data_IF_539571435590
#
_entry.id   IF_539571435590
#
_cell.length_a   1.000
_cell.length_b   1.000
_cell.length_c   1.000
_cell.angle_alpha   90.00
_cell.angle_beta   90.00
_cell.angle_gamma   90.00
#
_symmetry.space_group_name_H-M   'P 1'
#
loop_
_entity.id
_entity.type
_entity.pdbx_description
1 polymer ?
#
# COMPACT_ATOMS: atom_id res chain seq x y z
N UNK A 1 -1.88 -12.78 3.34
CA UNK A 1 -0.80 -12.49 3.76
C UNK A 1 -0.87 -13.85 4.87
N UNK A 2 -2.32 -13.71 5.69
CA UNK A 2 -2.46 -14.91 6.36
C UNK A 2 -3.88 -15.50 5.83
N UNK A 3 -4.01 -17.08 5.72
CA UNK A 3 -4.91 -17.78 5.32
C UNK A 3 -6.62 -17.20 5.38
N UNK A 4 -6.31 -16.91 6.67
CA UNK A 4 -7.35 -16.61 7.29
C UNK A 4 -7.94 -15.36 7.37
N UNK A 5 -6.86 -14.26 7.04
CA UNK A 5 -7.41 -12.30 6.90
C UNK A 5 -8.63 -12.73 6.27
N UNK A 6 -9.48 -11.86 6.51
CA UNK A 6 -10.63 -11.31 6.05
C UNK A 6 -10.99 -9.68 6.54
N UNK A 7 -9.97 -8.82 6.95
CA UNK A 7 -9.81 -7.97 7.39
C UNK A 7 -9.90 -6.76 6.11
N UNK A 8 -9.48 -5.25 5.91
CA UNK A 8 -8.68 -4.42 4.99
C UNK A 8 -7.49 -4.50 4.87
N UNK A 9 -7.67 -4.64 2.96
CA UNK A 9 -5.90 -4.78 2.79
C UNK A 9 -5.39 -3.11 2.83
N UNK A 10 -6.24 -2.11 2.02
CA UNK A 10 -5.83 -0.77 1.72
C UNK A 10 -6.72 0.04 2.02
N UNK A 11 -6.99 1.32 2.28
CA UNK A 11 -7.73 2.31 2.19
C UNK A 11 -7.22 3.37 0.77
N UNK A 12 -8.88 3.22 0.02
CA UNK A 12 -8.87 4.45 -1.06
C UNK A 12 -9.40 5.60 -0.72
N UNK A 13 -8.88 6.92 -1.38
CA UNK A 13 -9.56 7.98 -1.26
C UNK A 13 -9.67 8.56 -2.43
N UNK A 14 -11.34 8.56 -2.66
CA UNK A 14 -11.52 9.11 -4.35
C UNK A 14 -11.31 10.35 -4.69
N UNK A 15 -10.63 10.86 -5.74
CA UNK A 15 -10.59 12.34 -6.11
C UNK A 15 -12.08 13.50 -6.29
N UNK A 16 -12.90 12.89 -6.71
CA UNK A 16 -13.74 14.00 -6.88
C UNK A 16 -14.99 14.26 -5.70
N UNK A 17 -15.19 13.45 -5.22
CA UNK A 17 -15.76 13.77 -3.86
C UNK A 17 -14.78 13.99 -2.01
N UNK A 18 -13.76 13.18 -2.34
CA UNK A 18 -12.78 12.83 -1.10
C UNK A 18 -13.52 11.96 -0.06
N UNK A 19 -14.51 11.17 -0.51
CA UNK A 19 -14.87 9.82 -0.18
C UNK A 19 -13.76 8.71 0.40
N UNK A 20 -13.93 7.88 1.45
CA UNK A 20 -12.64 6.97 1.49
C UNK A 20 -13.49 5.71 1.78
N UNK A 21 -12.70 4.38 1.29
CA UNK A 21 -13.39 3.14 0.84
C UNK A 21 -12.25 2.30 1.75
N UNK A 22 -12.10 1.65 2.45
CA UNK A 22 -11.41 -0.12 2.27
C UNK A 22 -11.59 -1.11 1.90
N UNK A 23 -10.58 -1.03 0.63
CA UNK A 23 -10.60 -2.45 -0.02
C UNK A 23 -10.26 -3.88 0.93
N UNK A 24 -11.35 -4.71 1.49
CA UNK A 24 -11.06 -5.85 1.88
C UNK A 24 -10.18 -6.71 0.96
N UNK A 25 -9.83 -7.99 1.87
CA UNK A 25 -9.56 -9.42 1.48
C UNK A 25 -11.00 -10.43 0.93
N UNK A 26 -10.71 -10.77 -0.10
CA UNK A 26 -11.76 -11.60 -0.06
C UNK A 26 -11.71 -13.10 0.18
N UNK A 27 -12.66 -13.80 0.18
CA UNK A 27 -12.14 -15.47 0.51
C UNK A 27 -11.65 -16.41 -0.04
N UNK A 28 -10.80 -15.92 -1.11
CA UNK A 28 -9.62 -16.38 -2.21
C UNK A 28 -8.68 -15.82 -1.68
N UNK A 29 -8.53 -14.77 -0.68
CA UNK A 29 -7.23 -14.11 0.01
C UNK A 29 -7.35 -12.87 -0.98
N UNK A 30 -7.38 -12.74 -2.46
CA UNK A 30 -7.23 -11.14 -3.05
C UNK A 30 -7.61 -10.53 -2.83
N UNK A 31 -7.46 -9.37 -3.00
CA UNK A 31 -8.27 -7.85 -2.58
C UNK A 31 -9.84 -8.17 -3.32
N UNK A 32 -10.70 -7.41 -2.98
CA UNK A 32 -12.09 -7.07 -3.53
C UNK A 32 -12.21 -6.06 -4.46
N UNK A 33 -11.67 -6.43 -5.79
CA UNK A 33 -11.21 -5.32 -6.90
C UNK A 33 -12.01 -4.92 -7.59
N UNK A 34 -13.10 -5.49 -7.52
CA UNK A 34 -14.17 -5.62 -8.40
C UNK A 34 -15.16 -3.77 -7.08
N UNK A 35 -15.06 -4.23 -5.92
CA UNK A 35 -15.17 -2.85 -5.43
C UNK A 35 -14.48 -1.93 -4.96
N UNK A 36 -13.10 -2.11 -5.48
CA UNK A 36 -12.58 -0.93 -5.76
C UNK A 36 -12.70 -0.26 -7.41
N UNK A 37 -12.69 -1.07 -8.25
CA UNK A 37 -13.30 -0.86 -9.76
C UNK A 37 -14.20 0.26 -9.56
N UNK A 38 -15.28 -0.14 -9.24
CA UNK A 38 -16.47 0.13 -9.01
C UNK A 38 -16.69 1.70 -8.16
N UNK A 39 -15.72 1.84 -7.20
CA UNK A 39 -15.75 2.94 -6.32
C UNK A 39 -14.92 3.97 -7.11
N UNK A 40 -13.61 3.92 -7.87
CA UNK A 40 -12.97 4.56 -8.40
C UNK A 40 -13.29 5.09 -10.21
N UNK A 41 -14.59 4.43 -10.51
CA UNK A 41 -15.50 4.46 -11.87
C UNK A 41 -15.42 5.87 -11.90
N UNK A 42 -14.82 6.39 -12.88
CA UNK A 42 -15.10 7.98 -13.56
C UNK A 42 -13.54 9.04 -13.21
N UNK A 43 -12.97 8.67 -12.14
CA UNK A 43 -12.33 9.46 -11.42
C UNK A 43 -11.35 9.22 -10.80
N UNK A 44 -10.06 9.28 -10.80
CA UNK A 44 -8.80 9.20 -9.75
C UNK A 44 -8.91 8.66 -8.40
N UNK A 45 -8.36 7.34 -7.64
CA UNK A 45 -8.13 7.39 -6.38
C UNK A 45 -7.14 6.69 -6.26
N UNK A 46 -6.47 7.28 -4.75
CA UNK A 46 -5.49 7.37 -4.19
C UNK A 46 -5.44 6.56 -2.90
N UNK A 47 -4.53 5.26 -2.74
CA UNK A 47 -4.21 4.81 -1.77
C UNK A 47 -3.77 5.45 -1.07
N UNK A 48 -4.52 5.87 0.50
CA UNK A 48 -4.22 6.81 1.66
C UNK A 48 -3.28 5.75 2.87
N UNK A 49 -3.65 4.32 2.80
CA UNK A 49 -3.23 3.52 3.77
C UNK A 49 -2.92 2.25 3.65
N UNK A 50 -2.00 1.60 3.60
CA UNK A 50 -2.05 -0.04 4.09
C UNK A 50 -2.17 -1.07 5.02
N UNK A 51 -2.92 -1.56 5.58
CA UNK A 51 -3.43 -2.27 6.74
C UNK A 51 -2.40 -3.22 6.82
N UNK A 52 -1.43 -3.29 7.67
CA UNK A 52 -0.77 -4.40 8.22
C UNK A 52 -1.82 -5.27 8.47
N UNK A 53 -1.67 -6.61 8.00
CA UNK A 53 -2.73 -8.10 7.94
C UNK A 53 -2.12 -8.92 9.73
N UNK A 54 -1.23 -7.97 10.25
CA UNK A 54 -0.76 -9.02 11.16
C UNK A 54 -1.68 -8.50 12.85
N UNK A 55 -1.97 -8.78 13.75
CA UNK A 55 -1.85 -8.22 14.95
C UNK A 55 -1.63 -7.08 15.83
N UNK A 56 -0.63 -6.70 14.84
CA UNK A 56 0.54 -5.54 15.57
C UNK A 56 -0.26 -4.13 14.98
N UNK A 57 -1.15 -4.07 14.20
CA UNK A 57 -1.06 -2.95 14.03
C UNK A 57 -0.63 -1.92 13.19
N UNK A 58 0.64 -2.39 12.18
CA UNK A 58 1.76 -1.57 12.10
C UNK A 58 1.12 -0.97 10.05
N UNK A 59 0.04 -0.13 10.44
CA UNK A 59 -0.87 0.48 9.55
C UNK A 59 0.08 1.38 8.61
N UNK A 60 0.46 1.60 7.13
CA UNK A 60 1.22 2.61 6.63
C UNK A 60 0.33 3.31 6.07
N UNK A 61 0.54 5.00 6.39
CA UNK A 61 0.09 5.48 6.14
C UNK A 61 1.31 6.67 5.42
N UNK A 62 0.44 7.66 4.49
CA UNK A 62 0.99 8.47 3.70
C UNK A 62 1.89 8.90 4.22
N UNK A 63 3.63 9.10 3.68
CA UNK A 63 4.71 9.66 4.84
C UNK A 63 4.83 11.06 5.03
N UNK A 64 5.26 11.07 6.65
CA UNK A 64 5.26 12.84 7.35
C UNK A 64 6.75 13.14 6.22
N UNK A 65 6.88 14.79 6.24
CA UNK A 65 8.29 15.08 6.03
C UNK A 65 9.13 14.18 6.94
N UNK A 66 10.53 14.49 6.70
CA UNK A 66 11.37 14.07 7.21
C UNK A 66 12.92 14.96 6.55
N UNK A 67 13.75 13.93 6.84
CA UNK A 67 15.51 14.86 6.86
C UNK A 67 15.47 14.93 5.28
N UNK A 68 15.32 13.72 4.86
CA UNK A 68 15.60 13.99 3.06
C UNK A 68 14.72 14.46 2.28
N UNK A 69 12.98 14.47 2.65
CA UNK A 69 12.08 15.24 1.87
C UNK A 69 11.36 16.01 3.06
N UNK A 70 11.65 17.08 2.56
CA UNK A 70 10.89 18.43 3.84
C UNK A 70 9.40 18.65 3.51
N UNK A 71 8.75 18.04 2.46
CA UNK A 71 7.70 17.60 2.51
C UNK A 71 6.71 16.65 2.53
N UNK A 72 5.70 16.39 2.88
CA UNK A 72 5.18 14.78 3.09
C UNK A 72 5.34 14.11 1.31
N UNK A 73 5.08 13.01 1.65
CA UNK A 73 5.08 12.20 0.62
C UNK A 73 3.67 11.86 0.11
N UNK A 74 3.27 11.88 -1.28
CA UNK A 74 2.13 11.44 -2.28
C UNK A 74 1.24 10.00 -1.74
N UNK A 75 0.39 9.62 -2.19
CA UNK A 75 0.10 8.29 -1.83
C UNK A 75 -0.12 8.10 -3.82
N UNK A 76 0.10 6.98 -3.84
CA UNK A 76 0.18 6.42 -4.88
C UNK A 76 -1.10 6.30 -5.80
N UNK A 77 -1.28 6.88 -7.10
CA UNK A 77 -2.58 6.26 -7.94
C UNK A 77 -2.71 5.18 -8.00
N UNK A 78 -4.14 4.95 -7.45
CA UNK A 78 -4.59 3.25 -6.98
C UNK A 78 -4.99 2.34 -8.49
N UNK A 79 -4.67 2.97 -9.26
CA UNK A 79 -5.17 2.65 -11.11
C UNK A 79 -3.97 2.27 -11.91
N UNK A 80 -3.03 2.34 -11.62
CA UNK A 80 -1.70 2.52 -12.30
C UNK A 80 -1.17 1.23 -12.80
N UNK A 81 -1.06 0.21 -11.85
CA UNK A 81 -0.16 -1.08 -12.42
C UNK A 81 -1.52 -2.26 -11.48
N UNK A 82 -2.75 -2.46 -13.02
CA UNK A 82 -3.59 -3.61 -12.83
C UNK A 82 -2.88 -4.97 -13.58
N UNK A 83 -2.71 -5.90 -12.13
CA UNK A 83 -2.03 -7.12 -12.82
C UNK A 83 -3.14 -8.34 -12.40
N UNK A 84 -3.08 -9.27 -12.76
CA UNK A 84 -3.85 -10.68 -12.34
C UNK A 84 -2.74 -11.05 -11.92
N UNK A 85 -2.98 -11.77 -10.44
CA UNK A 85 -2.38 -13.04 -9.79
C UNK A 85 -3.61 -14.36 -9.90
N UNK A 86 -2.36 -15.35 -9.81
CA UNK A 86 -3.68 -16.94 -9.97
C UNK A 86 -5.15 -16.63 -10.81
N UNK A 87 -5.13 -15.77 -11.52
CA UNK A 87 -6.56 -15.61 -12.19
C UNK A 87 -7.67 -14.23 -11.85
N UNK A 88 -7.03 -13.89 -10.52
CA UNK A 88 -7.70 -12.60 -9.78
C UNK A 88 -7.07 -11.29 -10.41
N UNK A 89 -7.86 -10.53 -10.81
CA UNK A 89 -7.55 -9.10 -11.10
C UNK A 89 -7.29 -8.40 -10.10
N UNK A 90 -5.75 -7.82 -9.61
CA UNK A 90 -5.21 -6.93 -8.27
C UNK A 90 -4.75 -5.87 -9.05
N UNK A 91 -4.67 -5.00 -8.50
CA UNK A 91 -4.07 -3.58 -8.08
C UNK A 91 -2.71 -3.17 -7.54
N UNK A 92 -1.21 -3.12 -8.11
CA UNK A 92 -0.35 -2.88 -7.52
C UNK A 92 0.00 -1.70 -7.05
N UNK A 93 1.01 -1.55 -5.72
CA UNK A 93 0.99 0.29 -5.75
C UNK A 93 2.07 0.52 -6.42
N UNK A 94 1.72 1.29 -7.34
CA UNK A 94 2.85 1.63 -9.12
C UNK A 94 3.51 3.44 -7.97
N UNK A 95 4.99 3.10 -7.37
CA UNK A 95 5.10 4.28 -7.10
C UNK A 95 5.97 5.60 -8.35
N UNK A 96 5.85 6.55 -7.85
CA UNK A 96 6.52 7.18 -8.98
C UNK A 96 7.20 8.19 -7.81
N UNK A 97 7.81 9.40 -8.77
CA UNK A 97 8.90 10.13 -7.78
C UNK A 97 8.15 10.52 -6.44
N UNK A 98 8.73 11.06 -5.42
CA UNK A 98 7.88 11.71 -4.42
C UNK A 98 6.54 10.87 -3.48
N UNK A 99 6.38 9.65 -3.51
CA UNK A 99 5.39 8.69 -3.12
C UNK A 99 5.95 7.97 -1.94
N UNK A 100 5.56 7.60 -1.29
CA UNK A 100 5.81 6.72 -0.32
C UNK A 100 4.68 6.61 1.20
N UNK A 101 5.29 6.00 2.27
CA UNK A 101 4.25 5.55 3.36
C UNK A 101 5.29 4.80 4.28
N UNK A 102 4.40 5.44 5.63
CA UNK A 102 5.42 5.16 6.88
C UNK A 102 4.69 4.95 8.03
N UNK A 103 5.06 4.14 8.67
CA UNK A 103 4.92 4.31 10.12
C UNK A 103 5.92 4.71 11.18
N UNK A 104 6.00 5.51 12.42
CA UNK A 104 6.96 5.96 13.12
C UNK A 104 7.12 4.76 14.26
N UNK A 105 6.02 4.67 14.87
CA UNK A 105 5.56 3.98 16.26
C UNK A 105 4.76 2.49 15.67
N UNK A 106 5.58 1.65 15.90
CA UNK A 106 5.83 0.23 15.69
C UNK A 106 5.31 -0.63 16.96
N UNK A 107 4.80 -1.67 16.39
CA UNK A 107 4.81 -2.69 18.18
C UNK A 107 5.49 -4.03 16.91
N UNK A 108 6.23 -4.49 17.90
CA UNK A 108 6.96 -5.85 17.22
C UNK A 108 8.25 -5.70 16.13
N UNK A 109 8.61 -4.27 16.07
CA UNK A 109 9.88 -4.63 14.81
C UNK A 109 11.13 -4.58 15.95
N UNK A 110 11.82 -5.45 15.22
CA UNK A 110 13.21 -5.54 15.67
C UNK A 110 13.80 -4.40 15.87
N UNK A 111 14.89 -3.79 17.33
CA UNK A 111 15.27 -3.21 17.50
C UNK A 111 16.71 -2.91 17.82
N UNK A 112 17.60 -2.34 18.01
CA UNK A 112 19.20 -2.35 18.19
C UNK A 112 19.74 -3.44 17.52
N UNK A 113 19.88 -4.47 17.96
CA UNK A 113 20.56 -5.95 17.53
C UNK A 113 19.74 -7.18 17.54
N UNK A 114 18.66 -6.60 17.39
CA UNK A 114 17.72 -7.75 17.40
C UNK A 114 17.58 -8.35 15.59
N UNK A 115 17.49 -9.40 15.63
CA UNK A 115 17.43 -10.17 14.40
C UNK A 115 15.71 -10.09 13.72
N UNK A 116 16.06 -9.71 12.12
CA UNK A 116 14.58 -9.78 11.25
C UNK A 116 15.18 -10.09 9.75
N UNK A 117 13.70 -10.24 9.74
CA UNK A 117 13.56 -10.99 8.19
C UNK A 117 12.78 -10.24 7.18
N UNK A 118 12.96 -9.76 6.24
CA UNK A 118 11.57 -8.88 5.71
C UNK A 118 11.54 -9.75 4.00
N UNK A 119 10.56 -9.50 3.09
CA UNK A 119 10.84 -9.69 1.90
C UNK A 119 9.44 -8.91 1.35
N UNK A 120 9.74 -8.61 -0.08
CA UNK A 120 8.92 -7.37 -0.93
C UNK A 120 8.63 -8.10 -2.11
N UNK A 121 7.62 -8.00 -2.87
CA UNK A 121 7.51 -8.46 -4.19
C UNK A 121 7.75 -7.19 -4.96
N UNK A 122 8.22 -7.01 -6.14
CA UNK A 122 8.23 -5.77 -6.85
C UNK A 122 8.62 -6.13 -8.46
N UNK A 123 8.06 -5.52 -9.10
CA UNK A 123 8.71 -5.36 -10.64
C UNK A 123 9.88 -4.68 -10.66
N UNK A 124 10.74 -5.67 -11.28
CA UNK A 124 12.40 -5.58 -11.34
C UNK A 124 12.12 -4.60 -12.50
N UNK A 125 11.02 -4.12 -13.53
CA UNK A 125 11.30 -3.12 -14.47
C UNK A 125 10.78 -2.00 -14.18
N UNK A 126 10.51 -1.72 -13.01
CA UNK A 126 10.02 -0.30 -12.45
C UNK A 126 10.84 0.45 -11.25
N UNK A 127 12.30 0.84 -11.92
CA UNK A 127 13.05 1.80 -11.10
C UNK A 127 13.89 2.93 -11.66
N UNK A 128 14.42 3.45 -11.12
CA UNK A 128 14.93 4.57 -11.54
C UNK A 128 16.62 4.78 -10.70
N UNK A 129 17.43 5.75 -11.14
CA UNK A 129 18.41 5.77 -10.35
C UNK A 129 18.83 6.82 -9.06
N UNK A 130 17.00 7.27 -8.85
CA UNK A 130 17.40 8.11 -7.85
C UNK A 130 17.62 7.79 -6.25
N UNK A 131 17.48 7.97 -5.30
CA UNK A 131 17.33 7.89 -3.98
C UNK A 131 15.88 8.03 -3.72
N UNK A 132 15.52 7.04 -2.84
CA UNK A 132 15.43 5.76 -2.68
C UNK A 132 14.48 5.10 -2.73
N UNK A 133 14.27 3.31 -2.87
CA UNK A 133 12.90 2.56 -3.26
C UNK A 133 13.26 1.65 -2.38
N UNK A 134 12.32 1.86 -0.86
CA UNK A 134 13.19 1.33 0.35
C UNK A 134 11.77 0.25 0.77
N UNK A 135 11.97 -0.78 1.40
CA UNK A 135 11.01 -1.51 2.39
C UNK A 135 11.67 -1.63 3.08
N UNK A 136 10.83 -1.63 4.46
CA UNK A 136 12.15 -1.87 6.11
C UNK A 136 11.81 -1.00 7.12
#
# INVERSE_FOLDING_TARGET
>A
LYQNYSGPLYRLLRDSDKAGLDILAHYDGFARSADHSAFCAGTNCFTLRIYDQSPRGNHLDTAPAGGACRHPLSPVNASRDPLTVGGSMVFGAYFEGNMGYRIDRTSGVATGEMEQTMYMVTRGDHYNGGCCFHHG
#
